data_IF_129921974078
#
_entry.id   IF_129921974078
#
_cell.length_a   1.000
_cell.length_b   1.000
_cell.length_c   1.000
_cell.angle_alpha   90.00
_cell.angle_beta   90.00
_cell.angle_gamma   90.00
#
_symmetry.space_group_name_H-M   'P 1'
#
loop_
_entity.id
_entity.type
_entity.pdbx_description
1 polymer ?
#
# COMPACT_ATOMS: atom_id res chain seq x y z
N UNK A 1 -59.68 -30.24 -51.56
CA UNK A 1 -58.49 -29.24 -51.96
C UNK A 1 -58.91 -28.07 -50.66
N UNK A 2 -57.68 -27.92 -50.71
CA UNK A 2 -56.52 -27.43 -50.71
C UNK A 2 -55.38 -27.53 -49.88
N UNK A 3 -54.19 -28.16 -49.93
CA UNK A 3 -53.00 -28.56 -49.04
C UNK A 3 -51.97 -27.15 -49.72
N UNK A 4 -52.36 -26.00 -48.87
CA UNK A 4 -51.46 -25.04 -49.46
C UNK A 4 -51.83 -23.45 -48.65
N UNK A 5 -51.56 -23.78 -47.48
CA UNK A 5 -51.24 -22.58 -46.53
C UNK A 5 -50.38 -23.01 -44.85
N UNK A 6 -49.22 -23.60 -45.43
CA UNK A 6 -48.17 -24.17 -44.44
C UNK A 6 -46.33 -23.10 -44.43
N UNK A 7 -46.38 -22.34 -46.01
CA UNK A 7 -45.52 -22.16 -46.44
C UNK A 7 -45.69 -20.13 -46.28
N UNK A 8 -46.47 -19.84 -46.00
CA UNK A 8 -46.53 -18.19 -46.16
C UNK A 8 -46.43 -17.31 -44.40
N UNK A 9 -46.04 -18.05 -43.12
CA UNK A 9 -45.60 -17.52 -42.01
C UNK A 9 -43.97 -17.73 -41.83
N UNK A 10 -43.06 -17.54 -42.63
CA UNK A 10 -41.95 -17.97 -42.57
C UNK A 10 -40.96 -16.58 -42.97
N UNK A 11 -41.63 -15.21 -42.49
CA UNK A 11 -40.80 -14.34 -42.64
C UNK A 11 -41.17 -13.06 -42.19
N UNK A 12 -41.37 -13.07 -40.83
CA UNK A 12 -40.91 -11.92 -40.21
C UNK A 12 -40.84 -12.04 -38.51
N UNK A 13 -39.41 -11.69 -38.14
CA UNK A 13 -38.98 -11.58 -36.80
C UNK A 13 -37.77 -12.45 -36.47
N UNK A 14 -36.48 -12.19 -37.54
CA UNK A 14 -35.63 -12.17 -37.16
C UNK A 14 -34.87 -11.11 -36.16
N UNK A 15 -35.27 -11.51 -34.72
CA UNK A 15 -34.40 -10.28 -33.76
C UNK A 15 -33.93 -11.59 -32.83
N UNK A 16 -32.59 -12.44 -32.72
CA UNK A 16 -31.81 -12.73 -31.74
C UNK A 16 -31.73 -11.60 -31.02
N UNK A 17 -32.56 -11.86 -29.46
CA UNK A 17 -32.42 -10.80 -28.42
C UNK A 17 -31.11 -11.64 -27.99
N UNK A 18 -29.89 -10.81 -27.96
CA UNK A 18 -28.76 -11.38 -27.12
C UNK A 18 -28.95 -11.68 -25.43
N UNK A 19 -28.73 -12.69 -25.34
CA UNK A 19 -28.82 -13.51 -23.59
C UNK A 19 -28.05 -12.45 -23.15
N UNK A 20 -27.52 -11.82 -22.06
CA UNK A 20 -26.49 -11.74 -21.55
C UNK A 20 -26.11 -12.81 -20.96
N UNK A 21 -24.90 -13.42 -20.88
CA UNK A 21 -23.69 -14.23 -20.34
C UNK A 21 -24.02 -13.83 -18.93
N UNK A 22 -24.09 -14.68 -17.65
CA UNK A 22 -24.28 -14.17 -16.37
C UNK A 22 -22.82 -13.16 -15.93
N UNK A 23 -22.70 -11.93 -15.66
CA UNK A 23 -21.53 -11.31 -15.51
C UNK A 23 -21.10 -12.29 -14.29
N UNK A 24 -19.33 -12.79 -14.62
CA UNK A 24 -19.07 -13.54 -14.21
C UNK A 24 -18.65 -12.74 -12.65
N UNK A 25 -19.97 -12.91 -11.58
CA UNK A 25 -19.01 -11.99 -10.52
C UNK A 25 -17.96 -11.93 -9.78
N UNK A 26 -17.12 -10.51 -10.06
CA UNK A 26 -15.91 -10.17 -9.56
C UNK A 26 -15.75 -11.21 -8.50
N UNK A 27 -14.71 -11.93 -8.06
CA UNK A 27 -14.51 -12.78 -7.37
C UNK A 27 -14.93 -11.86 -5.93
N UNK A 28 -15.64 -12.42 -5.07
CA UNK A 28 -16.44 -11.62 -4.67
C UNK A 28 -15.41 -12.14 -2.75
N UNK A 29 -14.46 -11.36 -2.81
CA UNK A 29 -13.42 -11.31 -1.49
C UNK A 29 -14.07 -11.72 -0.76
N UNK A 30 -14.12 -12.84 -0.15
CA UNK A 30 -14.64 -13.52 0.99
C UNK A 30 -15.19 -12.55 1.81
N UNK A 31 -16.28 -12.27 2.41
CA UNK A 31 -16.77 -11.50 3.37
C UNK A 31 -15.64 -12.10 4.49
N UNK A 32 -14.81 -11.77 4.83
CA UNK A 32 -14.28 -12.07 5.65
C UNK A 32 -14.62 -10.96 6.73
N UNK A 33 -14.88 -11.55 8.24
CA UNK A 33 -16.13 -10.94 9.02
C UNK A 33 -14.91 -9.29 9.61
N UNK A 34 -15.21 -8.35 9.09
CA UNK A 34 -14.68 -7.63 9.52
C UNK A 34 -15.26 -7.42 10.65
N UNK A 35 -14.15 -7.09 11.79
CA UNK A 35 -14.53 -6.64 12.79
C UNK A 35 -14.77 -5.25 12.61
N UNK A 36 -16.29 -4.85 13.81
CA UNK A 36 -16.74 -4.25 13.56
C UNK A 36 -16.03 -3.05 14.29
N UNK A 37 -16.04 -1.48 14.06
CA UNK A 37 -15.14 -0.35 15.00
C UNK A 37 -15.42 -0.81 16.77
N UNK A 38 -16.50 -1.12 16.87
CA UNK A 38 -16.85 -1.16 18.34
C UNK A 38 -15.98 -2.47 18.91
N UNK A 39 -15.94 -3.53 18.26
CA UNK A 39 -15.45 -4.80 18.39
C UNK A 39 -13.97 -4.23 18.41
N UNK A 40 -12.89 -3.73 17.78
CA UNK A 40 -12.10 -3.41 17.76
C UNK A 40 -11.44 -2.75 19.09
N UNK A 41 -12.10 -1.67 18.94
CA UNK A 41 -12.42 -0.94 20.08
C UNK A 41 -12.49 -1.95 21.74
N UNK A 42 -13.27 -2.75 21.87
CA UNK A 42 -13.28 -3.60 22.74
C UNK A 42 -12.29 -4.53 22.64
N UNK A 43 -11.50 -5.19 21.56
CA UNK A 43 -10.49 -5.61 21.91
C UNK A 43 -9.09 -5.25 22.08
N UNK A 44 -9.00 -3.96 21.73
CA UNK A 44 -7.70 -3.40 21.64
C UNK A 44 -8.08 -2.66 23.70
N UNK A 45 -9.08 -2.72 24.24
CA UNK A 45 -9.22 -2.14 25.50
C UNK A 45 -8.80 -3.02 26.59
N UNK A 46 -9.33 -4.48 25.90
CA UNK A 46 -8.90 -5.80 27.04
C UNK A 46 -7.72 -6.64 26.35
N UNK A 47 -7.21 -6.18 26.16
CA UNK A 47 -5.83 -6.71 25.36
C UNK A 47 -4.41 -6.73 25.93
N UNK A 48 -3.82 -7.24 25.98
CA UNK A 48 -2.45 -7.89 26.71
C UNK A 48 -1.71 -6.63 26.11
N UNK A 49 -1.25 -6.41 26.66
CA UNK A 49 -0.06 -4.69 26.08
C UNK A 49 1.13 -5.44 25.93
N UNK A 50 1.20 -6.93 26.15
CA UNK A 50 2.73 -7.46 26.23
C UNK A 50 3.18 -8.63 24.43
N UNK A 51 3.74 -8.61 24.08
CA UNK A 51 3.37 -9.32 23.10
C UNK A 51 2.67 -8.55 21.34
N UNK A 52 2.26 -9.60 20.87
CA UNK A 52 1.64 -8.92 19.60
C UNK A 52 0.16 -9.20 19.63
N UNK A 53 -0.48 -9.73 20.45
CA UNK A 53 -2.03 -9.83 21.09
C UNK A 53 -2.70 -8.99 20.60
N UNK A 54 -1.84 -7.92 21.32
CA UNK A 54 -2.53 -6.05 21.48
C UNK A 54 -3.06 -5.39 19.50
N UNK A 55 -2.10 -5.94 18.90
CA UNK A 55 -1.78 -5.76 17.67
C UNK A 55 -2.98 -6.83 16.71
N UNK A 56 -3.32 -8.12 16.64
CA UNK A 56 -4.01 -8.89 16.65
C UNK A 56 -5.64 -8.43 16.67
N UNK A 57 -5.84 -7.57 17.44
CA UNK A 57 -6.69 -6.85 17.01
C UNK A 57 -7.03 -5.91 15.93
N UNK A 58 -5.91 -5.53 15.69
CA UNK A 58 -6.27 -4.58 14.33
C UNK A 58 -6.28 -5.77 12.90
N UNK A 59 -6.02 -6.92 13.10
CA UNK A 59 -6.17 -7.75 11.94
C UNK A 59 -7.82 -7.97 11.38
N UNK A 60 -7.98 -7.85 10.53
CA UNK A 60 -9.41 -7.97 9.81
C UNK A 60 -10.62 -7.20 10.40
N UNK A 61 -9.92 -5.74 10.61
CA UNK A 61 -10.93 -4.57 10.99
C UNK A 61 -11.12 -4.30 9.66
N UNK A 62 -12.38 -3.29 9.60
CA UNK A 62 -13.22 -2.59 8.78
C UNK A 62 -11.97 -1.41 8.00
N UNK A 63 -11.19 -1.25 8.92
CA UNK A 63 -10.43 0.02 8.49
C UNK A 63 -9.19 -0.22 7.81
N UNK A 64 -8.86 -1.44 7.38
CA UNK A 64 -7.72 -1.92 6.55
C UNK A 64 -6.36 -1.16 7.25
N UNK A 65 -6.48 -2.10 8.81
CA UNK A 65 -5.14 -1.45 9.47
C UNK A 65 -4.68 -2.45 9.53
N UNK A 66 -4.21 -3.67 8.71
CA UNK A 66 -3.54 -4.59 8.51
C UNK A 66 -1.83 -4.65 8.11
N UNK A 67 -0.85 -5.65 8.73
CA UNK A 67 0.14 -5.72 9.19
C UNK A 67 0.82 -4.57 9.65
N UNK A 68 -0.10 -4.03 11.23
CA UNK A 68 0.74 -3.79 12.43
C UNK A 68 0.97 -5.13 13.30
N UNK A 69 0.52 -6.23 13.08
CA UNK A 69 0.18 -7.28 13.89
C UNK A 69 1.94 -8.00 13.19
N UNK A 70 1.36 -8.24 11.80
CA UNK A 70 3.02 -8.89 11.24
C UNK A 70 4.02 -7.99 11.71
N UNK A 71 3.88 -6.52 11.63
CA UNK A 71 5.12 -5.72 12.20
C UNK A 71 5.72 -6.28 13.46
N UNK A 72 4.69 -6.10 14.31
CA UNK A 72 4.73 -6.74 15.65
C UNK A 72 5.64 -8.35 15.80
N UNK A 73 5.25 -9.20 14.85
CA UNK A 73 5.73 -10.49 15.02
C UNK A 73 7.21 -10.36 14.47
N UNK A 74 7.48 -9.95 13.00
CA UNK A 74 8.39 -9.37 12.67
C UNK A 74 9.73 -9.02 14.23
N UNK A 75 9.16 -7.73 14.71
CA UNK A 75 10.54 -7.27 15.54
C UNK A 75 10.85 -8.50 16.66
N UNK A 76 9.52 -9.00 17.03
CA UNK A 76 10.11 -10.10 17.96
C UNK A 76 10.42 -11.12 17.89
N UNK A 77 10.21 -11.61 16.63
CA UNK A 77 11.22 -12.63 15.59
C UNK A 77 12.58 -12.47 15.87
N UNK A 78 12.52 -11.15 14.99
CA UNK A 78 14.05 -10.48 14.96
C UNK A 78 14.60 -10.54 16.43
N UNK A 79 14.13 -10.11 17.66
CA UNK A 79 14.58 -9.59 19.05
C UNK A 79 15.83 -10.43 19.15
N UNK A 80 16.09 -11.47 18.83
CA UNK A 80 17.20 -12.42 19.32
C UNK A 80 18.36 -11.91 18.17
N UNK A 81 18.83 -11.35 17.37
CA UNK A 81 19.40 -10.40 16.38
C UNK A 81 19.98 -9.10 16.92
N UNK A 82 18.70 -8.40 17.85
CA UNK A 82 19.49 -7.21 18.67
C UNK A 82 20.07 -7.35 19.32
N UNK A 83 21.04 -6.22 19.89
CA UNK A 83 22.03 -6.39 21.19
C UNK A 83 21.13 -5.92 22.28
N UNK A 84 21.90 -5.58 23.82
CA UNK A 84 20.56 -5.72 24.94
C UNK A 84 19.81 -4.32 24.75
N UNK A 85 20.15 -3.28 24.22
CA UNK A 85 19.69 -1.77 23.68
C UNK A 85 18.14 -2.01 22.55
N UNK A 86 18.59 -2.82 21.71
CA UNK A 86 17.79 -2.96 20.54
C UNK A 86 16.24 -3.85 21.32
N UNK A 87 16.78 -5.28 22.02
CA UNK A 87 15.89 -5.62 22.78
C UNK A 87 14.82 -4.65 23.75
N UNK A 88 15.46 -3.78 24.32
CA UNK A 88 14.62 -3.09 25.25
C UNK A 88 13.60 -1.92 24.10
N UNK A 89 14.53 -1.79 23.47
CA UNK A 89 13.46 -0.59 21.96
C UNK A 89 12.48 -1.34 21.85
N UNK A 90 12.85 -3.26 21.31
CA UNK A 90 11.53 -3.66 20.96
C UNK A 90 10.25 -3.41 21.81
N UNK A 91 11.13 -4.12 23.18
CA UNK A 91 9.84 -4.16 24.34
C UNK A 91 9.24 -2.67 24.37
N UNK A 92 9.87 -1.53 24.24
CA UNK A 92 9.43 -0.71 24.74
C UNK A 92 8.19 0.22 23.71
N UNK A 93 8.89 -0.08 22.32
CA UNK A 93 8.47 0.51 21.22
C UNK A 93 7.08 0.16 21.43
N UNK A 94 6.74 -1.44 21.12
CA UNK A 94 5.88 -2.06 21.34
C UNK A 94 4.85 -1.65 22.78
N UNK A 95 5.10 -1.26 23.32
CA UNK A 95 4.47 -1.36 24.42
C UNK A 95 3.89 0.35 24.47
N UNK A 96 4.43 1.29 24.37
CA UNK A 96 4.62 2.70 23.58
C UNK A 96 3.62 2.11 22.89
N UNK A 97 3.40 1.96 21.52
CA UNK A 97 2.60 2.47 20.43
C UNK A 97 1.08 1.18 20.67
N UNK A 98 0.95 -0.03 21.77
CA UNK A 98 -0.16 -0.02 22.50
C UNK A 98 -0.89 0.74 23.24
N UNK A 99 -0.24 1.28 24.19
CA UNK A 99 -0.40 2.71 25.05
C UNK A 99 -1.30 3.35 24.29
N UNK A 100 -0.13 3.87 23.08
CA UNK A 100 -0.58 5.71 22.83
C UNK A 100 -2.19 5.15 21.57
N UNK A 101 -2.09 4.20 21.19
CA UNK A 101 -3.66 3.48 20.62
C UNK A 101 -4.52 2.98 21.37
N UNK A 102 -4.55 2.50 22.03
CA UNK A 102 -5.42 2.24 22.90
C UNK A 102 -6.07 3.83 23.68
N UNK A 103 -5.83 4.83 23.81
CA UNK A 103 -5.26 6.46 24.53
C UNK A 103 -6.41 6.65 23.68
N UNK A 104 -6.25 6.36 22.12
CA UNK A 104 -6.68 7.45 21.45
C UNK A 104 -7.81 6.84 20.51
N UNK A 105 -8.04 5.14 20.96
CA UNK A 105 -9.11 4.39 19.85
C UNK A 105 -10.72 4.91 19.79
N UNK A 106 -11.31 5.17 21.14
CA UNK A 106 -11.95 5.64 20.98
C UNK A 106 -12.74 7.03 19.64
N UNK A 107 -11.59 7.95 20.06
CA UNK A 107 -12.13 8.90 19.55
C UNK A 107 -12.17 9.12 17.84
N UNK A 108 -10.81 8.13 16.98
CA UNK A 108 -10.38 8.02 16.12
C UNK A 108 -11.28 7.04 15.43
N UNK A 109 -11.90 5.13 15.56
CA UNK A 109 -12.06 4.38 15.43
C UNK A 109 -13.39 4.38 14.60
N UNK A 110 -14.30 5.50 14.54
CA UNK A 110 -15.58 5.95 13.74
C UNK A 110 -15.06 6.24 12.64
N UNK A 111 -13.54 6.50 12.15
CA UNK A 111 -13.43 7.09 10.40
C UNK A 111 -12.29 6.82 10.50
N UNK A 112 -12.62 5.31 9.33
CA UNK A 112 -10.66 4.56 9.07
C UNK A 112 -9.95 5.48 8.72
N UNK A 113 -9.44 6.47 8.46
CA UNK A 113 -8.86 7.51 7.59
C UNK A 113 -8.20 8.27 8.73
N UNK A 114 -8.97 8.70 9.93
CA UNK A 114 -8.22 9.07 10.75
C UNK A 114 -7.93 8.00 11.73
N UNK A 115 -8.19 6.54 11.77
CA UNK A 115 -7.89 5.97 12.95
C UNK A 115 -6.88 5.18 12.40
N UNK A 116 -6.41 4.95 11.16
CA UNK A 116 -5.20 4.44 10.16
C UNK A 116 -4.30 5.36 10.59
N UNK A 117 -4.51 7.06 10.11
CA UNK A 117 -3.69 8.28 10.47
C UNK A 117 -3.10 8.13 11.83
N UNK A 118 -3.87 7.84 12.96
CA UNK A 118 -3.66 8.10 14.34
C UNK A 118 -2.64 7.15 14.91
N UNK A 119 -3.14 6.21 13.70
CA UNK A 119 -1.81 4.76 14.37
C UNK A 119 -0.16 4.93 13.87
N UNK A 120 -0.17 5.47 12.53
CA UNK A 120 1.24 6.00 11.76
C UNK A 120 1.51 6.90 12.51
N UNK A 121 0.65 8.16 13.45
CA UNK A 121 1.11 9.35 14.34
C UNK A 121 1.94 8.62 15.21
N UNK A 122 1.38 7.68 16.32
CA UNK A 122 1.74 6.94 17.29
C UNK A 122 2.89 6.18 17.05
N UNK A 123 2.98 5.41 15.99
CA UNK A 123 3.85 4.53 15.52
C UNK A 123 5.39 5.66 15.41
N UNK A 124 5.06 6.32 14.74
CA UNK A 124 6.22 7.66 14.45
C UNK A 124 6.71 8.17 16.00
N UNK A 125 5.94 8.37 16.43
CA UNK A 125 6.20 9.21 17.92
C UNK A 125 6.90 7.93 18.84
N UNK A 126 6.44 7.20 18.97
CA UNK A 126 7.12 5.72 19.75
C UNK A 126 8.56 5.37 19.15
N UNK A 127 8.91 5.22 17.96
CA UNK A 127 9.93 5.46 17.28
C UNK A 127 11.26 6.49 17.75
N UNK A 128 10.54 7.63 16.82
CA UNK A 128 11.77 8.70 17.63
C UNK A 128 11.70 9.22 18.82
N UNK A 129 10.71 9.10 19.55
CA UNK A 129 11.16 9.12 21.10
C UNK A 129 11.90 8.18 21.71
N UNK A 130 12.12 6.91 21.49
CA UNK A 130 12.88 5.82 21.60
C UNK A 130 13.99 5.65 20.70
N UNK A 131 14.60 6.65 20.20
CA UNK A 131 15.85 6.73 19.14
C UNK A 131 16.30 5.75 18.59
N UNK A 132 15.08 5.66 17.37
CA UNK A 132 15.51 4.29 16.39
C UNK A 132 16.65 4.26 15.87
N UNK A 133 17.31 5.92 15.66
CA UNK A 133 18.36 5.93 14.74
C UNK A 133 19.25 5.27 15.53
N UNK A 134 19.66 6.20 16.91
CA UNK A 134 20.97 4.85 17.47
C UNK A 134 20.95 3.20 17.43
N UNK A 135 19.87 2.78 17.64
CA UNK A 135 19.16 1.13 17.28
C UNK A 135 19.52 0.73 16.07
N UNK A 136 19.35 1.76 15.02
CA UNK A 136 19.61 1.22 14.16
C UNK A 136 20.75 1.05 13.44
N UNK A 137 21.75 2.07 13.98
CA UNK A 137 23.23 2.12 13.86
C UNK A 137 23.73 1.03 14.44
N UNK A 138 23.78 0.80 15.89
CA UNK A 138 24.17 -0.09 16.64
C UNK A 138 23.34 -1.98 16.32
N UNK A 139 22.57 -1.72 16.00
CA UNK A 139 22.01 -2.99 14.92
C UNK A 139 21.51 -3.14 13.48
N UNK A 140 22.00 -2.56 13.00
CA UNK A 140 22.28 -2.58 11.29
C UNK A 140 21.62 -3.56 10.73
N UNK A 141 22.09 -4.95 10.92
CA UNK A 141 21.56 -6.65 10.27
C UNK A 141 19.89 -6.67 10.76
N UNK A 142 19.98 -6.40 12.52
CA UNK A 142 18.32 -6.69 12.99
C UNK A 142 17.70 -5.57 12.01
N UNK A 143 17.75 -4.55 12.24
CA UNK A 143 16.76 -3.67 11.42
C UNK A 143 16.46 -4.00 9.90
N UNK A 144 17.54 -4.32 9.23
CA UNK A 144 17.70 -4.94 8.02
C UNK A 144 16.54 -6.05 7.96
N UNK A 145 16.77 -6.82 8.72
CA UNK A 145 15.96 -8.01 8.76
C UNK A 145 14.19 -7.93 8.53
N UNK A 146 13.81 -6.55 9.75
CA UNK A 146 12.56 -5.97 10.71
C UNK A 146 12.21 -5.22 9.28
N UNK A 147 13.31 -4.96 8.17
CA UNK A 147 12.40 -4.19 6.95
C UNK A 147 12.91 -5.35 5.39
N UNK A 148 12.20 -6.31 5.66
CA UNK A 148 12.19 -7.23 4.78
C UNK A 148 10.53 -6.75 4.27
N UNK A 149 10.60 -6.47 2.93
CA UNK A 149 9.24 -6.54 2.18
C UNK A 149 8.29 -7.04 2.60
N UNK A 150 6.95 -6.74 3.59
CA UNK A 150 6.02 -7.65 3.82
C UNK A 150 5.14 -8.27 2.71
N UNK A 151 4.84 -9.39 2.55
CA UNK A 151 3.96 -10.10 1.40
C UNK A 151 2.61 -9.24 0.75
N UNK A 152 1.84 -7.84 2.22
CA UNK A 152 1.14 -7.49 1.33
C UNK A 152 1.83 -5.79 1.24
N UNK A 153 3.33 -5.64 0.52
CA UNK A 153 3.24 -4.33 0.41
C UNK A 153 2.23 -3.25 -1.01
N UNK A 154 1.74 -2.59 -0.95
CA UNK A 154 2.61 -1.39 0.30
C UNK A 154 1.08 -1.19 1.68
N UNK A 155 2.18 -1.55 2.67
CA UNK A 155 1.88 -1.53 3.70
C UNK A 155 2.36 0.37 4.76
N UNK A 156 1.04 0.74 5.12
CA UNK A 156 1.25 2.07 5.89
C UNK A 156 1.84 2.11 6.81
N UNK A 157 2.16 1.41 7.76
CA UNK A 157 2.88 1.40 9.40
C UNK A 157 3.99 0.93 8.68
N UNK A 158 4.49 -0.56 8.38
CA UNK A 158 5.75 -0.17 7.46
C UNK A 158 6.30 0.88 6.97
N UNK A 159 5.92 1.45 6.03
CA UNK A 159 6.16 2.81 5.09
C UNK A 159 6.47 4.19 6.35
N UNK A 160 5.50 3.79 7.23
CA UNK A 160 6.36 4.58 8.70
C UNK A 160 7.32 4.40 8.87
N UNK A 161 7.31 3.07 9.71
CA UNK A 161 8.95 2.78 9.76
C UNK A 161 10.24 3.09 8.90
N UNK A 162 9.86 2.90 7.50
CA UNK A 162 10.92 3.08 6.68
C UNK A 162 11.30 4.52 6.59
N UNK A 163 9.91 5.28 6.67
CA UNK A 163 9.99 6.87 6.56
C UNK A 163 10.77 7.74 7.60
N UNK A 164 10.83 6.82 9.11
CA UNK A 164 11.29 7.23 9.99
C UNK A 164 12.94 7.01 10.31
N UNK A 165 13.02 5.79 9.91
CA UNK A 165 14.70 5.23 9.16
C UNK A 165 15.50 6.50 8.17
N UNK A 166 14.53 6.86 7.06
CA UNK A 166 15.40 7.42 6.61
C UNK A 166 15.61 9.18 6.60
N UNK A 167 14.95 9.15 7.92
CA UNK A 167 15.69 10.72 8.85
C UNK A 167 16.53 10.62 9.49
N UNK A 168 17.05 9.16 9.82
CA UNK A 168 18.43 9.30 10.60
C UNK A 168 19.55 9.29 9.62
N UNK A 169 21.01 10.14 10.09
CA UNK A 169 22.32 10.08 9.52
C UNK A 169 22.82 8.92 8.28
N UNK A 170 23.06 9.81 7.53
CA UNK A 170 23.39 8.89 5.92
C UNK A 170 23.89 8.03 6.20
N UNK A 171 24.83 7.73 7.47
CA UNK A 171 25.70 6.08 7.51
C UNK A 171 24.30 5.28 8.05
N UNK A 172 23.58 5.69 8.63
CA UNK A 172 22.57 4.83 9.12
C UNK A 172 21.57 4.24 7.90
N UNK A 173 21.20 5.45 7.27
CA UNK A 173 20.29 5.22 6.29
C UNK A 173 20.84 4.41 4.77
N UNK A 174 22.33 4.66 4.86
CA UNK A 174 22.69 3.86 3.94
C UNK A 174 23.14 2.12 4.42
N UNK A 175 23.27 1.77 5.25
CA UNK A 175 22.91 0.46 5.88
C UNK A 175 21.52 -0.04 5.90
N UNK A 176 20.70 0.49 6.46
CA UNK A 176 19.13 0.07 5.96
C UNK A 176 19.16 -0.15 4.64
N UNK A 177 19.11 0.89 3.65
CA UNK A 177 18.89 0.80 2.55
C UNK A 177 19.77 -0.39 1.58
N UNK A 178 21.10 -0.87 2.14
CA UNK A 178 22.16 -2.04 2.45
C UNK A 178 21.44 -3.32 2.77
N UNK A 179 20.47 -3.32 4.15
CA UNK A 179 20.25 -4.61 4.44
C UNK A 179 18.71 -4.55 3.96
N UNK A 180 17.41 -3.76 3.21
CA UNK A 180 16.63 -4.13 2.16
C UNK A 180 17.24 -4.68 1.23
N UNK A 181 18.10 -3.93 0.11
CA UNK A 181 18.48 -4.14 -0.77
C UNK A 181 19.28 -5.68 -1.06
N UNK A 182 19.57 -6.19 -0.03
CA UNK A 182 20.39 -7.38 0.10
C UNK A 182 19.29 -8.72 0.03
N UNK A 183 18.10 -8.30 0.71
CA UNK A 183 17.33 -9.42 0.80
C UNK A 183 16.22 -9.70 0.06
N UNK A 184 16.16 -8.15 -0.66
CA UNK A 184 14.96 -8.20 -1.77
C UNK A 184 16.07 -8.47 -3.17
N UNK A 185 17.35 -8.77 -3.46
CA UNK A 185 18.42 -8.85 -4.41
C UNK A 185 18.09 -10.47 -4.61
N UNK A 186 17.99 -11.70 -3.46
CA UNK A 186 17.76 -12.87 -4.22
C UNK A 186 16.01 -13.15 -5.10
N UNK A 187 15.44 -12.82 -4.38
CA UNK A 187 13.32 -12.65 -4.98
C UNK A 187 13.50 -11.60 -6.06
N UNK A 188 14.32 -10.85 -6.60
CA UNK A 188 14.23 -9.89 -7.80
C UNK A 188 15.17 -10.53 -8.44
N UNK A 189 16.19 -11.27 -8.33
CA UNK A 189 17.27 -11.97 -9.56
C UNK A 189 16.35 -13.79 -9.53
N UNK A 190 15.39 -13.89 -9.05
CA UNK A 190 14.90 -15.10 -9.01
C UNK A 190 13.63 -15.05 -10.11
N UNK A 191 12.79 -14.24 -9.76
CA UNK A 191 11.36 -12.94 -10.58
C UNK A 191 12.35 -12.47 -11.95
N UNK A 192 13.40 -11.98 -12.24
CA UNK A 192 14.52 -11.20 -13.47
C UNK A 192 14.77 -13.23 -13.98
N UNK A 193 15.16 -14.52 -13.47
CA UNK A 193 15.30 -15.17 -14.19
C UNK A 193 14.18 -15.98 -14.65
N UNK A 194 13.14 -15.87 -13.58
CA UNK A 194 11.80 -16.35 -14.33
C UNK A 194 11.07 -16.13 -15.39
N UNK A 195 11.39 -14.20 -15.72
CA UNK A 195 10.92 -13.70 -16.90
C UNK A 195 12.17 -13.86 -17.98
N UNK A 196 13.26 -14.19 -17.83
CA UNK A 196 14.08 -14.64 -18.81
C UNK A 196 14.43 -15.86 -19.11
N UNK A 197 13.71 -16.91 -18.41
CA UNK A 197 14.14 -18.12 -18.88
C UNK A 197 12.90 -18.46 -19.99
N UNK A 198 12.47 -17.87 -20.78
CA UNK A 198 12.13 -18.10 -22.27
C UNK A 198 13.12 -17.33 -23.18
N UNK A 199 14.01 -18.39 -23.81
CA UNK A 199 15.13 -18.11 -25.06
C UNK A 199 13.84 -17.07 -26.04
N UNK A 200 13.86 -16.10 -26.44
CA UNK A 200 13.35 -15.82 -27.61
C UNK A 200 14.04 -16.02 -28.50
N UNK A 201 13.46 -17.26 -28.95
CA UNK A 201 14.19 -18.16 -30.48
C UNK A 201 13.90 -16.61 -31.64
N UNK A 202 15.23 -16.42 -32.08
CA UNK A 202 14.72 -15.69 -33.39
C UNK A 202 14.97 -16.72 -34.48
N UNK A 203 13.47 -17.06 -34.11
CA UNK A 203 12.86 -17.63 -35.83
C UNK A 203 11.77 -16.98 -36.16
N UNK A 204 12.06 -15.66 -37.26
CA UNK A 204 11.31 -15.80 -38.20
C UNK A 204 10.28 -15.67 -38.65
N UNK A 205 9.26 -13.82 -37.78
CA UNK A 205 8.22 -13.99 -39.03
C UNK A 205 6.52 -14.27 -38.36
N UNK A 206 6.07 -13.73 -37.94
CA UNK A 206 4.88 -12.82 -37.83
C UNK A 206 4.45 -11.80 -37.09
N UNK A 207 4.03 -10.58 -37.78
CA UNK A 207 3.05 -9.89 -37.60
C UNK A 207 3.23 -9.53 -35.51
N UNK A 208 3.71 -8.04 -35.45
CA UNK A 208 3.35 -7.42 -34.21
C UNK A 208 1.68 -6.70 -34.11
N UNK A 209 1.15 -7.46 -33.51
CA UNK A 209 -0.09 -7.45 -32.86
C UNK A 209 -0.29 -6.40 -31.91
N UNK A 210 -0.03 -5.24 -32.60
CA UNK A 210 0.21 -3.80 -31.03
C UNK A 210 -1.49 -3.68 -31.34
N UNK A 211 -2.15 -4.44 -30.20
CA UNK A 211 -3.24 -4.04 -29.88
C UNK A 211 -3.94 -2.83 -28.29
N UNK A 212 -3.88 -1.65 -28.71
CA UNK A 212 -3.45 -0.72 -27.36
C UNK A 212 -4.65 -0.94 -26.81
N UNK A 213 -5.98 -1.77 -26.97
CA UNK A 213 -6.40 -2.05 -25.82
C UNK A 213 -6.40 -3.26 -24.82
N UNK A 214 -5.25 -3.86 -24.63
CA UNK A 214 -4.78 -4.81 -23.57
C UNK A 214 -4.25 -3.93 -22.67
N UNK A 215 -3.70 -2.63 -22.56
CA UNK A 215 -3.47 -2.26 -21.33
C UNK A 215 -4.52 -1.74 -20.60
N UNK A 216 -6.32 -1.59 -21.06
CA UNK A 216 -7.46 -1.10 -20.15
C UNK A 216 -7.60 -1.24 -18.94
N UNK A 217 -7.23 -2.58 -18.98
CA UNK A 217 -7.13 -2.88 -17.02
C UNK A 217 -6.14 -3.40 -16.42
N UNK A 218 -5.16 -2.76 -15.89
CA UNK A 218 -4.01 -2.28 -15.03
C UNK A 218 -4.37 -1.37 -14.12
N UNK A 219 -4.68 -2.04 -12.47
CA UNK A 219 -4.97 -1.27 -11.19
C UNK A 219 -3.89 -0.51 -11.34
N UNK A 220 -4.71 0.93 -11.57
CA UNK A 220 -4.01 2.17 -11.58
C UNK A 220 -3.48 1.77 -9.83
N UNK A 221 -2.33 2.27 -8.94
CA UNK A 221 -1.93 2.20 -7.93
C UNK A 221 -2.18 3.75 -7.60
N UNK A 222 -3.52 4.32 -6.99
CA UNK A 222 -3.45 5.46 -6.97
C UNK A 222 -2.83 5.93 -5.48
N UNK A 223 -1.14 6.01 -5.66
CA UNK A 223 -0.34 6.66 -4.43
C UNK A 223 -0.78 8.42 -4.90
N UNK A 224 -2.00 8.82 -4.05
CA UNK A 224 -1.92 10.34 -4.01
C UNK A 224 -0.74 10.81 -3.64
N UNK A 225 -0.20 11.37 -4.00
CA UNK A 225 1.05 12.39 -3.69
C UNK A 225 0.60 13.51 -2.36
N UNK A 226 0.63 13.80 -1.00
CA UNK A 226 0.41 14.09 -0.06
C UNK A 226 0.49 15.97 -0.84
N UNK A 227 -0.81 16.82 -0.02
CA UNK A 227 -0.26 17.99 -1.03
C UNK A 227 0.11 19.05 -0.11
N UNK A 228 2.00 18.70 0.16
CA UNK A 228 2.87 20.28 0.42
C UNK A 228 4.56 19.87 -1.06
N UNK A 229 3.98 20.55 -1.25
CA UNK A 229 5.07 21.91 -2.16
C UNK A 229 5.12 20.70 -3.75
N UNK A 230 4.37 21.53 -4.66
CA UNK A 230 4.89 21.09 -6.19
C UNK A 230 5.80 22.25 -6.68
N UNK A 231 7.27 21.66 -6.67
CA UNK A 231 7.68 22.36 -7.26
C UNK A 231 7.86 23.39 -8.61
N UNK A 232 7.38 24.60 -8.64
CA UNK A 232 6.82 25.09 -10.30
C UNK A 232 7.71 24.56 -11.36
N UNK A 233 8.70 23.75 -11.52
CA UNK A 233 9.96 23.68 -11.95
C UNK A 233 10.05 22.48 -13.06
N UNK A 234 8.63 21.02 -12.49
CA UNK A 234 8.56 19.90 -13.10
C UNK A 234 8.21 19.74 -14.60
N UNK A 235 9.11 19.46 -15.33
CA UNK A 235 8.89 19.05 -16.85
C UNK A 235 7.46 18.65 -17.23
N UNK A 236 6.26 17.88 -16.25
CA UNK A 236 5.37 17.88 -16.27
C UNK A 236 4.04 19.33 -16.34
N UNK A 237 4.64 20.38 -16.13
CA UNK A 237 3.56 21.47 -15.77
C UNK A 237 3.13 22.14 -17.47
N UNK A 238 2.40 21.24 -17.93
CA UNK A 238 1.96 22.17 -19.06
C UNK A 238 1.32 22.87 -18.85
N UNK A 239 1.63 23.96 -19.92
CA UNK A 239 1.30 25.71 -19.73
C UNK A 239 0.06 25.40 -20.29
N UNK A 240 -0.89 26.09 -19.91
CA UNK A 240 -1.79 26.72 -20.71
C UNK A 240 -1.55 28.00 -20.83
N UNK A 241 -0.93 28.65 -22.18
CA UNK A 241 -1.07 29.82 -22.65
C UNK A 241 -1.67 30.68 -23.64
N UNK A 242 -2.55 31.25 -23.12
CA UNK A 242 -3.72 31.94 -24.23
C UNK A 242 -4.72 31.73 -23.95
N UNK A 243 -6.03 32.52 -23.26
CA UNK A 243 -5.76 34.00 -24.26
C UNK A 243 -6.27 35.30 -23.04
N UNK A 244 -5.21 36.02 -23.03
CA UNK A 244 -5.74 37.97 -22.67
C UNK A 244 -4.37 38.31 -22.81
N UNK A 245 -3.87 38.76 -23.33
CA UNK A 245 -2.77 40.49 -23.50
C UNK A 245 -3.67 40.84 -24.60
N UNK A 246 -4.36 42.09 -24.05
CA UNK A 246 -4.57 43.41 -25.02
C UNK A 246 -5.33 44.32 -24.02
N UNK A 247 -4.53 44.99 -22.83
CA UNK A 247 -4.46 46.70 -23.37
C UNK A 247 -3.32 47.03 -22.14
N UNK A 248 -1.91 47.04 -22.10
CA UNK A 248 -0.76 47.42 -21.50
C UNK A 248 -0.86 49.15 -21.78
N UNK A 249 -0.97 49.81 -20.77
CA UNK A 249 -0.85 51.00 -20.43
C UNK A 249 -1.36 52.56 -21.37
N UNK A 250 -1.48 53.28 -20.43
CA UNK A 250 -0.83 54.89 -20.64
C UNK A 250 -1.44 55.44 -19.59
N UNK A 251 -0.53 56.26 -18.70
CA UNK A 251 -0.34 58.01 -18.07
C UNK A 251 -1.22 58.30 -17.04
N UNK A 252 0.01 57.71 -15.51
CA UNK A 252 0.16 59.48 -14.97
C UNK A 252 -0.44 60.25 -15.03
N UNK A 253 -0.73 60.82 -14.10
CA UNK A 253 -0.75 62.40 -13.82
C UNK A 253 -1.87 62.88 -12.65
N UNK A 254 -2.10 63.63 -11.53
CA UNK A 254 -3.02 64.28 -10.98
C UNK A 254 -3.81 63.88 -10.09
#
# INVERSE_FOLDING_TARGET
MLRGSALLLLLLCSASAFEPLPEEAAPRRARFSANSPTDVARCLSGAVTVGCGFFSCLENSTCDTDGMHELCELFLHTAASFNTEGKTFVKKSLHCMSQGISGKVFQSIRRCNIFQRMIAEVQEECYTSLDICTVARTNPDAIGEVVQVPTHFPNRYYSTLLQTLQACDEQTVAAVRAGIVSRLGPDMETFLQLIQNKPCTPDSGSAAYNNPSSWRNMPVFNIQPGFRGRDPTHLFARRSVDSQEEEDGIKAHE
#
